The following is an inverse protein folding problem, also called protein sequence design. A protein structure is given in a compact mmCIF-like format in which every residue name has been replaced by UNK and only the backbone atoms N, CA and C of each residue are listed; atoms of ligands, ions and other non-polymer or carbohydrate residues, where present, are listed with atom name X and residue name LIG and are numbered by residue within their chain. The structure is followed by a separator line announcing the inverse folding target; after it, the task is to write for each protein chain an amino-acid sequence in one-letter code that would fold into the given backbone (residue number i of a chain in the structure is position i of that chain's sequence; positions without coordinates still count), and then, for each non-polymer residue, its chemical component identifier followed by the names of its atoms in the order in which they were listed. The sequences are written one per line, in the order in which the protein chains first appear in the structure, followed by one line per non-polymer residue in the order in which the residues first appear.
data_IF_367603569481
#
_entry.id   IF_367603569481
#
_cell.length_a   1.000
_cell.length_b   1.000
_cell.length_c   1.000
_cell.angle_alpha   90.00
_cell.angle_beta   90.00
_cell.angle_gamma   90.00
#
_symmetry.space_group_name_H-M   'P 1'
#
loop_
_entity.id
_entity.type
_entity.pdbx_description
1 polymer ?
#
# COMPACT_ATOMS: atom_id res chain seq x y z
N UNK A 1 15.99 -6.61 10.87
CA UNK A 1 16.71 -5.23 10.92
C UNK A 1 16.49 -3.98 10.86
N UNK A 2 15.81 -3.41 9.84
CA UNK A 2 15.25 -2.00 9.69
C UNK A 2 14.28 -2.00 10.45
N UNK A 3 13.66 -2.83 10.88
CA UNK A 3 12.34 -2.61 11.51
C UNK A 3 12.94 -1.89 13.12
N UNK A 4 14.10 -2.41 13.64
CA UNK A 4 14.55 -2.27 14.60
C UNK A 4 15.52 -0.73 14.75
N UNK A 5 16.08 -0.80 13.33
CA UNK A 5 16.94 0.87 13.31
C UNK A 5 15.70 1.47 13.43
N UNK A 6 14.44 1.68 12.57
CA UNK A 6 13.16 2.53 12.59
C UNK A 6 12.65 2.55 13.80
N UNK A 7 13.07 2.39 14.89
CA UNK A 7 12.60 1.71 15.89
C UNK A 7 11.15 1.54 15.42
N UNK A 8 10.83 0.74 15.01
CA UNK A 8 9.35 0.14 14.99
C UNK A 8 9.19 -0.84 15.79
N UNK A 9 7.98 -1.05 16.07
CA UNK A 9 7.93 -2.36 17.01
C UNK A 9 6.99 -3.52 16.15
N UNK A 10 7.05 -4.77 16.56
CA UNK A 10 6.44 -6.04 15.53
C UNK A 10 5.32 -6.12 14.88
N UNK A 11 4.29 -5.23 15.59
CA UNK A 11 3.05 -4.94 15.01
C UNK A 11 2.54 -3.90 14.35
N UNK A 12 4.01 -2.55 14.56
CA UNK A 12 3.62 -1.78 13.25
C UNK A 12 3.27 -2.19 12.13
N UNK A 13 2.25 -1.08 11.41
CA UNK A 13 1.61 -1.64 10.01
C UNK A 13 2.78 -1.01 9.01
N UNK A 14 3.63 -1.49 8.33
CA UNK A 14 4.20 -1.30 7.36
C UNK A 14 4.19 -1.15 5.91
N UNK A 15 4.64 -0.32 4.63
CA UNK A 15 5.00 -0.78 3.43
C UNK A 15 6.42 -1.27 3.37
N UNK A 16 6.46 -2.35 2.53
CA UNK A 16 7.69 -2.65 2.10
C UNK A 16 8.08 -2.64 0.67
N UNK A 17 8.76 -1.50 0.04
CA UNK A 17 9.51 -1.28 -1.41
C UNK A 17 11.13 -1.60 -1.53
N UNK A 18 11.09 -2.78 -2.73
CA UNK A 18 12.41 -2.38 -3.07
C UNK A 18 12.59 -1.55 -4.92
N UNK A 19 14.05 -1.30 -5.36
CA UNK A 19 14.25 -0.55 -5.82
C UNK A 19 16.01 -1.15 -6.51
N UNK A 20 15.96 -1.86 -7.31
CA UNK A 20 17.29 -2.31 -8.25
C UNK A 20 18.31 -1.36 -8.37
N UNK A 21 19.26 -0.96 -8.33
CA UNK A 21 20.46 0.11 -8.77
C UNK A 21 20.42 0.11 -9.87
N UNK A 22 21.12 -0.86 -10.56
CA UNK A 22 21.49 -1.94 -11.75
C UNK A 22 20.56 -1.86 -12.89
N UNK A 23 19.28 -1.51 -12.63
CA UNK A 23 18.45 -1.41 -13.88
C UNK A 23 17.88 -3.33 -14.34
N UNK A 24 18.26 -4.09 -13.06
CA UNK A 24 18.22 -5.33 -13.65
C UNK A 24 17.16 -6.10 -13.39
N UNK A 25 16.47 -7.08 -14.29
CA UNK A 25 15.44 -7.57 -14.04
C UNK A 25 15.64 -8.32 -13.27
N UNK A 26 16.73 -8.86 -12.77
CA UNK A 26 17.28 -10.29 -12.40
C UNK A 26 16.62 -10.30 -11.24
N UNK A 27 16.78 -9.32 -10.09
CA UNK A 27 15.90 -9.28 -8.32
C UNK A 27 14.49 -8.81 -9.04
N UNK A 28 13.59 -8.46 -10.09
CA UNK A 28 12.24 -8.47 -9.73
C UNK A 28 12.23 -10.22 -10.37
N UNK A 29 12.63 -10.79 -10.96
CA UNK A 29 12.62 -12.16 -11.41
C UNK A 29 12.69 -12.76 -9.88
N UNK A 30 13.63 -13.07 -9.45
CA UNK A 30 13.84 -13.47 -8.54
C UNK A 30 12.97 -13.45 -7.10
N UNK A 31 12.66 -12.35 -7.08
CA UNK A 31 11.55 -11.88 -6.02
C UNK A 31 9.89 -12.36 -6.27
N UNK A 32 9.99 -12.16 -7.40
CA UNK A 32 8.74 -12.99 -7.92
C UNK A 32 8.38 -14.39 -8.27
N UNK A 33 9.21 -15.05 -7.87
CA UNK A 33 9.64 -16.55 -7.50
C UNK A 33 8.18 -17.01 -6.45
N UNK A 34 7.73 -17.89 -6.79
CA UNK A 34 6.77 -18.12 -5.66
C UNK A 34 7.29 -18.72 -4.04
N UNK A 35 8.57 -19.63 -4.50
CA UNK A 35 9.20 -19.77 -3.18
C UNK A 35 9.50 -18.31 -2.08
N UNK A 36 10.06 -17.03 -2.87
CA UNK A 36 10.63 -16.09 -1.75
C UNK A 36 9.12 -15.26 -1.54
N UNK A 37 8.04 -15.28 -2.34
CA UNK A 37 6.70 -14.75 -1.66
C UNK A 37 6.65 -15.44 -0.77
N UNK A 38 6.11 -17.13 -0.50
CA UNK A 38 5.97 -17.70 0.26
C UNK A 38 6.76 -17.63 1.66
N UNK A 39 7.82 -17.77 1.45
CA UNK A 39 8.67 -16.86 3.11
C UNK A 39 8.41 -15.68 3.32
N UNK A 40 8.58 -14.81 2.86
CA UNK A 40 8.47 -13.67 2.71
C UNK A 40 7.17 -12.99 3.87
N UNK A 41 6.13 -13.66 3.41
CA UNK A 41 4.95 -13.01 4.06
C UNK A 41 4.04 -11.74 3.49
N UNK A 42 4.56 -11.16 3.12
CA UNK A 42 4.23 -9.99 2.79
C UNK A 42 4.81 -9.34 1.04
N UNK A 43 4.15 -9.12 0.30
CA UNK A 43 4.39 -8.82 -1.27
C UNK A 43 5.31 -7.53 -0.82
N UNK A 44 6.44 -7.98 -1.18
CA UNK A 44 7.26 -6.52 -1.79
C UNK A 44 6.85 -5.84 -3.01
N UNK A 45 7.08 -4.67 -3.16
CA UNK A 45 6.53 -3.57 -3.83
C UNK A 45 7.55 -2.99 -4.58
N UNK A 46 7.64 -2.86 -5.75
CA UNK A 46 8.24 -1.97 -6.56
C UNK A 46 8.25 -0.70 -6.34
N UNK A 47 9.11 -0.08 -5.93
CA UNK A 47 9.26 1.36 -6.10
C UNK A 47 8.42 2.26 -6.75
N UNK A 48 8.88 1.79 -8.38
CA UNK A 48 7.98 2.28 -9.18
C UNK A 48 6.33 1.74 -9.32
N UNK A 49 6.09 1.26 -8.49
CA UNK A 49 4.97 0.66 -8.07
C UNK A 49 3.94 2.19 -6.90
N UNK A 50 5.04 2.77 -6.18
CA UNK A 50 4.54 3.54 -4.75
C UNK A 50 3.79 4.44 -5.56
N UNK A 51 3.35 5.24 -4.47
CA UNK A 51 2.25 6.31 -5.00
C UNK A 51 2.97 7.24 -4.50
N UNK A 52 2.53 8.83 -5.38
CA UNK A 52 3.85 10.05 -4.54
C UNK A 52 3.38 10.31 -3.39
N UNK A 53 3.01 9.60 -2.83
CA UNK A 53 2.57 10.39 -1.60
C UNK A 53 3.36 9.25 0.05
N UNK A 54 3.72 8.36 -0.87
CA UNK A 54 4.64 7.25 -0.44
C UNK A 54 6.00 8.48 1.03
N UNK A 55 5.74 7.75 2.15
CA UNK A 55 6.03 8.48 3.57
C UNK A 55 7.53 7.39 3.84
N UNK A 56 8.89 7.43 3.26
CA UNK A 56 9.71 6.58 3.95
C UNK A 56 10.03 6.82 5.60
N UNK A 57 9.98 5.73 5.98
CA UNK A 57 10.61 5.57 7.31
C UNK A 57 11.94 5.56 7.55
N UNK A 58 12.21 4.92 6.81
CA UNK A 58 14.30 3.91 6.39
C UNK A 58 14.18 3.18 5.33
N UNK A 59 15.60 3.41 5.03
CA UNK A 59 16.01 2.47 4.10
C UNK A 59 17.26 1.74 4.29
N UNK A 60 17.28 0.81 3.44
CA UNK A 60 18.50 -0.06 3.45
C UNK A 60 19.38 -0.33 2.35
N UNK A 61 20.71 0.17 2.04
CA UNK A 61 20.95 -0.23 0.39
C UNK A 61 22.06 -1.97 0.31
N UNK A 62 21.84 -2.59 0.00
CA UNK A 62 22.26 -4.12 -0.39
C UNK A 62 22.97 -4.80 -1.21
N UNK A 63 24.51 -4.96 -1.25
CA UNK A 63 24.47 -5.77 -2.28
C UNK A 63 25.48 -6.81 -2.25
N UNK A 64 24.51 -7.55 -3.07
CA UNK A 64 24.74 -9.58 -3.14
C UNK A 64 25.12 -10.21 -4.33
N UNK A 65 26.12 -11.13 -4.72
CA UNK A 65 26.45 -11.20 -5.85
C UNK A 65 26.50 -10.63 -7.10
N UNK A 66 27.04 -9.22 -7.08
CA UNK A 66 26.88 -7.93 -8.10
C UNK A 66 25.13 -7.40 -8.18
N UNK A 67 24.33 -8.04 -7.24
CA UNK A 67 23.10 -7.44 -7.75
C UNK A 67 23.26 -6.16 -6.71
N UNK A 68 22.55 -5.23 -6.49
CA UNK A 68 23.02 -4.03 -6.10
C UNK A 68 21.27 -3.83 -5.95
N UNK A 69 20.52 -3.19 -4.56
CA UNK A 69 18.90 -2.71 -4.74
C UNK A 69 19.44 -2.25 -3.23
N UNK A 70 17.73 -1.29 -3.01
CA UNK A 70 17.36 -0.73 -2.00
C UNK A 70 16.15 -0.90 -1.33
N UNK A 71 15.94 -1.37 -0.06
CA UNK A 71 14.89 -1.65 0.56
C UNK A 71 14.28 -0.40 1.25
N UNK A 72 13.10 -0.59 1.17
CA UNK A 72 12.04 1.11 1.81
C UNK A 72 11.66 0.35 3.10
N UNK A 73 11.69 0.64 3.98
CA UNK A 73 10.02 0.51 4.99
C UNK A 73 9.51 1.97 4.80
N UNK A 74 8.46 2.22 4.72
CA UNK A 74 7.48 3.12 4.25
C UNK A 74 5.99 2.92 5.10
N UNK A 75 5.59 4.11 5.85
CA UNK A 75 4.63 4.19 6.62
C UNK A 75 2.96 3.61 5.48
N UNK A 76 2.46 2.60 6.25
CA UNK A 76 1.21 2.02 5.48
C UNK A 76 0.26 3.42 5.04
N UNK A 77 -0.41 3.40 3.91
CA UNK A 77 -1.10 3.86 3.83
C UNK A 77 -2.10 3.56 2.62
N UNK A 78 -3.74 3.75 2.68
CA UNK A 78 -5.04 3.80 1.79
C UNK A 78 -4.92 3.81 0.59
N UNK A 79 -4.98 2.64 -0.50
CA UNK A 79 -4.84 3.06 -1.73
C UNK A 79 -6.12 2.58 -2.70
N UNK A 80 -6.89 3.72 -3.37
CA UNK A 80 -7.71 3.43 -3.87
C UNK A 80 -8.01 3.15 -5.43
N UNK A 81 -8.79 2.31 -5.87
CA UNK A 81 -8.62 1.38 -6.88
C UNK A 81 -9.17 1.96 -8.41
N UNK A 82 -8.66 1.79 -9.11
CA UNK A 82 -9.19 2.94 -10.15
C UNK A 82 -10.75 2.84 -10.44
N UNK A 83 -10.97 1.59 -10.44
CA UNK A 83 -12.90 1.40 -10.75
C UNK A 83 -13.73 2.50 -9.76
N UNK A 84 -13.18 3.18 -8.79
CA UNK A 84 -14.10 3.75 -7.86
C UNK A 84 -14.53 5.25 -8.18
N UNK A 85 -13.87 5.88 -9.41
CA UNK A 85 -14.38 6.93 -10.36
C UNK A 85 -15.97 6.59 -10.89
N UNK A 86 -15.96 5.29 -10.98
CA UNK A 86 -17.92 5.07 -11.70
C UNK A 86 -18.63 5.20 -10.22
N UNK A 87 -18.15 4.37 -8.79
CA UNK A 87 -18.28 4.98 -7.81
C UNK A 87 -19.20 6.11 -6.97
N UNK A 88 -17.70 7.52 -8.14
CA UNK A 88 -18.01 8.66 -7.99
C UNK A 88 -19.20 9.39 -8.45
N UNK A 89 -19.29 8.47 -9.48
CA UNK A 89 -20.83 9.17 -10.74
C UNK A 89 -19.47 10.13 -11.81
N UNK A 90 -18.26 9.61 -11.89
CA UNK A 90 -17.14 10.32 -12.92
C UNK A 90 -16.49 11.37 -12.38
N UNK A 91 -16.69 12.16 -11.06
CA UNK A 91 -16.22 13.26 -10.49
C UNK A 91 -15.33 12.78 -10.12
N UNK A 92 -13.79 12.98 -10.87
CA UNK A 92 -12.77 13.19 -9.87
C UNK A 92 -12.29 13.75 -8.56
N UNK A 93 -12.81 14.62 -8.46
CA UNK A 93 -12.68 15.82 -7.43
C UNK A 93 -13.45 15.06 -6.17
N UNK A 94 -14.41 14.08 -6.38
CA UNK A 94 -14.78 13.42 -5.27
C UNK A 94 -14.03 12.22 -4.85
N UNK A 95 -13.36 11.80 -5.86
CA UNK A 95 -12.06 10.39 -5.40
C UNK A 95 -10.99 11.19 -4.46
N UNK A 96 -10.75 12.33 -5.78
CA UNK A 96 -9.52 13.44 -4.52
C UNK A 96 -10.09 13.55 -3.00
N UNK A 97 -11.03 14.17 -2.91
CA UNK A 97 -11.49 14.25 -1.88
C UNK A 97 -11.52 13.16 -0.77
N UNK A 98 -12.30 11.86 -1.42
CA UNK A 98 -12.10 10.93 -0.67
C UNK A 98 -11.05 10.39 -0.51
N UNK A 99 -9.74 10.28 -1.08
CA UNK A 99 -8.26 10.13 -1.10
C UNK A 99 -7.65 10.76 0.15
N UNK A 100 -7.93 12.08 0.12
CA UNK A 100 -7.64 12.89 1.35
C UNK A 100 -8.11 12.69 2.37
N UNK A 101 -9.36 12.44 2.63
CA UNK A 101 -9.95 11.74 3.64
C UNK A 101 -9.36 10.29 4.18
N UNK A 102 -9.26 9.46 3.27
CA UNK A 102 -8.34 8.52 3.84
C UNK A 102 -7.16 8.24 4.53
N UNK A 103 -6.41 9.20 3.51
CA UNK A 103 -4.82 9.70 4.10
C UNK A 103 -5.10 10.15 5.19
N UNK A 104 -5.73 10.93 5.76
CA UNK A 104 -5.74 11.54 7.02
C UNK A 104 -6.19 10.44 8.03
N UNK A 105 -6.46 9.44 7.91
CA UNK A 105 -7.00 8.69 8.86
C UNK A 105 -6.31 8.02 9.51
N UNK A 106 -6.25 7.24 10.68
CA UNK A 106 -5.41 5.50 11.33
C UNK A 106 -5.42 4.83 10.37
N UNK A 107 -4.70 4.24 10.29
CA UNK A 107 -4.97 3.06 9.66
C UNK A 107 -5.18 1.67 10.35
N UNK A 108 -4.90 1.54 11.41
CA UNK A 108 -5.45 1.10 12.72
C UNK A 108 -6.96 1.12 13.21
N UNK A 109 -7.37 2.10 12.78
CA UNK A 109 -8.60 2.74 12.96
C UNK A 109 -9.55 2.22 11.76
N UNK A 110 -9.41 2.47 10.73
CA UNK A 110 -9.72 2.16 9.46
C UNK A 110 -10.14 0.62 9.29
N UNK A 111 -8.69 -0.29 10.03
CA UNK A 111 -9.04 -1.23 9.74
C UNK A 111 -9.90 -2.25 10.23
N UNK A 112 -10.23 -1.42 11.78
CA UNK A 112 -11.62 -1.50 12.53
C UNK A 112 -12.51 -1.46 12.18
N UNK A 113 -12.61 -0.84 11.68
CA UNK A 113 -14.13 -0.12 10.50
C UNK A 113 -14.01 -0.92 10.01
N UNK A 114 -13.04 -1.23 8.94
CA UNK A 114 -13.78 -2.44 8.41
C UNK A 114 -14.10 -3.92 8.46
N UNK A 115 -13.34 -3.60 9.64
CA UNK A 115 -13.55 -4.88 10.52
C UNK A 115 -15.14 -5.58 11.17
N UNK A 116 -15.46 -4.28 11.78
CA UNK A 116 -16.79 -3.87 12.00
C UNK A 116 -17.81 -4.00 11.49
N UNK A 117 -17.22 -3.47 10.21
CA UNK A 117 -18.44 -3.64 9.40
C UNK A 117 -18.51 -4.83 8.17
N UNK A 118 -17.80 -5.63 8.58
CA UNK A 118 -17.80 -7.12 7.83
C UNK A 118 -17.32 -6.49 5.94
N UNK A 119 -15.88 -5.93 6.57
CA UNK A 119 -15.85 -5.34 4.78
C UNK A 119 -15.71 -3.98 5.09
N UNK A 120 -16.93 -3.34 4.94
CA UNK A 120 -17.40 -2.65 4.21
C UNK A 120 -17.63 -1.42 5.02
N UNK A 121 -17.58 -0.04 5.07
CA UNK A 121 -18.01 1.27 5.58
C UNK A 121 -18.83 2.43 4.29
N UNK A 122 -19.23 3.24 4.64
CA UNK A 122 -19.72 4.23 4.01
C UNK A 122 -19.19 5.26 4.79
N UNK A 123 -18.89 6.07 3.59
CA UNK A 123 -18.24 7.93 3.50
C UNK A 123 -18.90 8.70 3.38
N UNK A 124 -19.53 9.15 4.71
CA UNK A 124 -20.99 10.65 4.76
C UNK A 124 -19.99 11.79 4.98
N UNK A 125 -18.85 12.13 5.69
CA UNK A 125 -18.31 13.45 6.06
C UNK A 125 -17.90 14.35 5.18
N UNK A 126 -17.76 14.11 3.88
CA UNK A 126 -17.20 14.61 2.50
C UNK A 126 -18.60 15.81 2.74
N UNK A 127 -18.20 16.97 2.85
CA UNK A 127 -19.02 18.07 2.32
C UNK A 127 -18.95 18.64 1.02
N UNK A 128 -19.98 18.66 0.65
CA UNK A 128 -20.60 18.81 -0.69
C UNK A 128 -20.94 17.54 -1.91
N UNK A 129 -19.84 16.13 -1.02
CA UNK A 129 -19.91 15.16 -1.62
C UNK A 129 -21.29 14.14 -1.47
N UNK A 130 -22.16 13.33 -2.01
CA UNK A 130 -23.22 12.06 -1.55
C UNK A 130 -21.97 10.80 -0.77
N UNK A 131 -22.49 10.36 0.11
CA UNK A 131 -22.02 9.47 0.17
C UNK A 131 -21.57 7.96 -0.30
N UNK A 132 -20.47 7.52 -0.05
CA UNK A 132 -20.20 6.46 -0.80
C UNK A 132 -19.69 5.63 0.26
N UNK A 133 -20.12 4.51 -0.42
CA UNK A 133 -19.86 2.76 0.00
C UNK A 133 -18.87 2.45 -0.71
N UNK A 134 -17.74 1.70 0.36
CA UNK A 134 -16.47 1.45 0.53
C UNK A 134 -16.58 -0.17 1.29
N UNK A 135 -15.44 -1.10 0.04
CA UNK A 135 -15.40 -1.83 -0.08
C UNK A 135 -14.07 -2.83 -0.13
N UNK A 136 -13.42 -3.17 1.07
CA UNK A 136 -12.18 -3.78 1.75
C UNK A 136 -11.49 -4.78 0.46
N UNK A 137 -10.23 -4.65 -0.06
CA UNK A 137 -9.65 -5.32 -1.37
C UNK A 137 -10.38 -5.46 -2.54
N UNK A 138 -11.39 -3.86 -2.86
CA UNK A 138 -12.09 -3.95 -3.59
C UNK A 138 -11.58 -2.51 -4.45
N UNK A 139 -12.46 -1.81 -3.55
CA UNK A 139 -12.45 -0.03 -3.53
C UNK A 139 -11.19 0.31 -2.54
N UNK A 140 -10.62 -0.33 -1.77
CA UNK A 140 -9.72 0.22 -0.88
C UNK A 140 -9.10 -0.46 -0.41
N UNK A 141 -7.52 -0.41 -0.61
CA UNK A 141 -6.87 -1.11 0.00
C UNK A 141 -6.26 -0.34 0.97
N UNK A 142 -5.45 -1.37 2.59
CA UNK A 142 -5.18 -0.41 3.73
C UNK A 142 -3.33 -0.64 3.66
N UNK A 143 -2.92 -0.44 2.49
CA UNK A 143 -1.72 -0.72 2.23
C UNK A 143 -1.39 -1.23 0.50
N UNK A 144 -0.38 -0.79 -0.01
CA UNK A 144 0.43 -0.92 -1.04
C UNK A 144 0.54 -2.30 -1.32
N UNK A 145 1.21 -3.01 -0.50
CA UNK A 145 1.40 -4.10 -0.22
C UNK A 145 -0.12 -5.00 -0.70
N UNK A 146 -1.28 -4.66 -0.19
CA UNK A 146 -2.28 -5.44 -0.47
C UNK A 146 -2.97 -5.58 -2.08
N UNK A 147 -2.68 -3.97 -2.25
CA UNK A 147 -3.59 -3.52 -3.53
C UNK A 147 -2.74 -4.01 -4.93
N UNK A 148 -1.10 -4.31 -4.46
CA UNK A 148 -0.42 -4.81 -5.47
C UNK A 148 -0.65 -6.32 -5.66
N UNK A 149 -0.79 -7.05 -4.19
CA UNK A 149 -1.27 -8.39 -4.84
C UNK A 149 -2.61 -8.38 -5.32
N UNK A 150 -3.41 -8.22 -5.07
CA UNK A 150 -4.85 -8.08 -5.95
C UNK A 150 -4.44 -7.74 -7.49
N UNK A 151 -3.69 -6.98 -7.85
CA UNK A 151 -3.77 -6.53 -9.16
C UNK A 151 -2.66 -7.69 -9.88
N UNK A 152 -2.18 -8.09 -9.11
CA UNK A 152 -1.18 -9.39 -10.07
C UNK A 152 -2.03 -10.90 -10.34
N UNK A 153 -2.87 -11.16 -9.70
CA UNK A 153 -3.80 -12.15 -9.67
C UNK A 153 -4.15 -12.47 -11.34
#
# INVERSE_FOLDING_TARGET
KLRKTAQLEPTDLIDVYYESVDNSNTLEEILQSQYIRDVLGNSLVPKAAATSDMVVICEESHTVHDMSFVIYIARCMPVLAADLLSYASGNSDHVEALRVYLLSRSISRLKNEFQTGNGKITVRCIEGYPPIDLQLGKHVFLSAGDFYQANRS
#
